data_IF_598718308119
#
_entry.id   IF_598718308119
#
_cell.length_a   1.000
_cell.length_b   1.000
_cell.length_c   1.000
_cell.angle_alpha   90.00
_cell.angle_beta   90.00
_cell.angle_gamma   90.00
#
_symmetry.space_group_name_H-M   'P 1'
#
loop_
_entity.id
_entity.type
_entity.pdbx_description
1 polymer ?
#
# COMPACT_ATOMS: atom_id res chain seq x y z
N UNK A 1 21.04 -12.24 -103.09
CA UNK A 1 20.14 -11.92 -102.41
C UNK A 1 19.51 -11.93 -100.42
N UNK A 2 19.98 -11.20 -100.47
CA UNK A 2 20.40 -10.96 -99.23
C UNK A 2 20.14 -10.11 -98.45
N UNK A 3 19.34 -10.21 -97.09
CA UNK A 3 19.24 -9.46 -95.87
C UNK A 3 19.97 -9.19 -94.83
N UNK A 4 20.34 -8.08 -94.40
CA UNK A 4 21.30 -7.83 -93.46
C UNK A 4 20.32 -7.47 -92.19
N UNK A 5 20.68 -8.49 -91.09
CA UNK A 5 19.93 -8.30 -89.63
C UNK A 5 20.60 -7.27 -88.87
N UNK A 6 19.97 -6.04 -88.88
CA UNK A 6 20.51 -5.11 -87.57
C UNK A 6 19.87 -5.42 -86.07
N UNK A 7 21.24 -5.97 -85.18
CA UNK A 7 20.65 -6.59 -84.25
C UNK A 7 20.92 -4.71 -82.94
N UNK A 8 19.09 -4.78 -82.65
CA UNK A 8 19.12 -3.63 -81.36
C UNK A 8 19.81 -4.35 -80.22
N UNK A 9 20.67 -3.94 -79.34
CA UNK A 9 21.00 -4.16 -77.92
C UNK A 9 19.83 -2.84 -77.14
N UNK A 10 19.28 -4.12 -76.71
CA UNK A 10 18.22 -2.88 -75.17
C UNK A 10 19.07 -3.66 -74.07
N UNK A 11 19.25 -2.40 -73.71
CA UNK A 11 19.99 -2.24 -72.05
C UNK A 11 18.40 -2.02 -71.02
N UNK A 12 18.60 -3.41 -69.94
CA UNK A 12 17.57 -3.30 -69.50
C UNK A 12 18.35 -3.01 -68.25
N UNK A 13 17.98 -1.35 -67.55
CA UNK A 13 17.98 -1.11 -66.48
C UNK A 13 17.58 -1.17 -65.24
N UNK A 14 17.88 -2.81 -64.38
CA UNK A 14 17.71 -2.62 -62.76
C UNK A 14 17.26 -1.88 -62.34
N UNK A 15 15.92 -0.85 -62.40
CA UNK A 15 16.46 -0.51 -60.70
C UNK A 15 16.07 -1.04 -59.55
N UNK A 16 16.79 -1.55 -58.65
CA UNK A 16 17.05 -1.90 -57.42
C UNK A 16 16.07 -1.24 -56.66
N UNK A 17 14.95 -1.28 -56.14
CA UNK A 17 13.80 -0.05 -55.05
C UNK A 17 14.47 -0.97 -54.15
N UNK A 18 15.01 -0.44 -53.35
CA UNK A 18 15.49 -0.58 -51.79
C UNK A 18 14.37 -0.16 -50.89
N UNK A 19 13.20 -1.11 -50.55
CA UNK A 19 12.25 -0.74 -49.49
C UNK A 19 12.95 -0.59 -47.72
N UNK A 20 13.71 0.76 -47.95
CA UNK A 20 13.88 0.54 -46.39
C UNK A 20 12.72 0.69 -45.17
N UNK A 21 11.86 -0.83 -44.59
CA UNK A 21 11.42 -0.85 -43.86
C UNK A 21 11.69 0.02 -42.73
N UNK A 22 11.07 1.05 -42.18
CA UNK A 22 11.54 2.07 -40.86
C UNK A 22 10.41 1.52 -39.84
N UNK A 23 11.42 0.47 -39.15
CA UNK A 23 10.93 0.10 -37.99
C UNK A 23 11.11 0.99 -36.97
N UNK A 24 9.78 2.06 -36.72
CA UNK A 24 9.34 2.56 -35.73
C UNK A 24 9.26 1.90 -34.74
N UNK A 25 10.43 1.78 -34.17
CA UNK A 25 10.44 1.67 -32.26
C UNK A 25 10.17 2.44 -31.71
N UNK A 26 8.39 2.18 -31.39
CA UNK A 26 7.48 3.23 -30.52
C UNK A 26 8.67 2.75 -28.97
N UNK A 27 9.36 3.35 -28.46
CA UNK A 27 10.05 3.63 -27.44
C UNK A 27 9.22 4.12 -26.29
N UNK A 28 8.45 3.27 -25.74
CA UNK A 28 7.56 3.82 -24.70
C UNK A 28 8.59 4.24 -23.93
N UNK A 29 8.33 6.19 -23.02
CA UNK A 29 8.96 6.25 -21.96
C UNK A 29 8.62 5.59 -20.90
N UNK A 30 9.83 4.83 -20.63
CA UNK A 30 9.91 4.20 -19.30
C UNK A 30 10.03 4.50 -18.47
N UNK A 31 9.61 5.86 -17.42
CA UNK A 31 9.86 6.65 -16.87
C UNK A 31 10.99 5.79 -15.93
N UNK A 32 12.02 6.55 -15.99
CA UNK A 32 13.27 6.08 -15.33
C UNK A 32 12.96 6.88 -14.38
N UNK A 33 13.18 5.83 -13.09
CA UNK A 33 13.08 6.04 -11.61
C UNK A 33 14.38 6.95 -11.34
N UNK A 34 14.51 8.45 -11.21
CA UNK A 34 15.57 9.35 -11.16
C UNK A 34 16.16 8.40 -9.72
N UNK A 35 17.80 8.78 -9.68
CA UNK A 35 17.98 7.98 -8.53
C UNK A 35 18.56 9.43 -7.66
N UNK A 36 17.13 9.12 -6.64
CA UNK A 36 17.23 9.52 -5.52
C UNK A 36 15.94 10.26 -4.82
N UNK A 37 14.98 10.66 -5.32
CA UNK A 37 13.93 11.32 -5.12
C UNK A 37 12.71 10.34 -5.15
N UNK A 38 11.87 10.82 -3.87
CA UNK A 38 10.59 10.68 -3.85
C UNK A 38 9.62 10.64 -4.59
N UNK A 39 8.88 10.35 -5.51
CA UNK A 39 7.85 11.48 -6.28
C UNK A 39 7.05 12.18 -5.02
N UNK A 40 6.56 13.83 -5.93
CA UNK A 40 6.22 14.60 -5.08
C UNK A 40 4.77 14.13 -4.46
N UNK A 41 3.99 13.47 -5.79
CA UNK A 41 2.88 12.84 -5.41
C UNK A 41 2.66 11.24 -6.03
N UNK A 42 1.83 10.97 -5.23
CA UNK A 42 1.29 9.61 -4.58
C UNK A 42 0.88 8.66 -6.57
N UNK A 43 1.99 8.01 -6.40
CA UNK A 43 1.70 7.53 -7.94
C UNK A 43 0.38 6.61 -8.18
N UNK A 44 -0.55 6.05 -8.81
CA UNK A 44 -2.06 5.41 -8.82
C UNK A 44 -2.00 4.31 -9.13
N UNK A 45 -2.31 3.24 -8.86
CA UNK A 45 -2.45 1.97 -8.89
C UNK A 45 -3.83 1.61 -9.37
N UNK A 46 -4.37 1.07 -10.87
CA UNK A 46 -5.17 0.73 -11.12
C UNK A 46 -5.67 -0.86 -11.01
N UNK A 47 -6.50 -1.28 -9.90
CA UNK A 47 -7.25 -2.20 -9.60
C UNK A 47 -8.21 -3.04 -10.08
N UNK A 48 -7.79 -4.11 -10.49
CA UNK A 48 -9.67 -4.73 -11.19
C UNK A 48 -10.12 -4.79 -9.79
N UNK A 49 -11.87 -4.90 -9.81
CA UNK A 49 -12.55 -4.86 -9.37
C UNK A 49 -12.35 -4.37 -7.46
N UNK A 50 -12.03 -3.24 -7.64
CA UNK A 50 -11.84 -2.57 -6.72
C UNK A 50 -11.63 -1.18 -6.79
N UNK A 51 -11.18 0.29 -6.02
CA UNK A 51 -10.79 1.17 -6.11
C UNK A 51 -9.49 1.64 -6.23
N UNK A 52 -9.21 2.29 -7.29
CA UNK A 52 -7.43 2.62 -7.32
C UNK A 52 -7.19 2.70 -6.15
N UNK A 53 -5.53 2.88 -6.32
CA UNK A 53 -5.07 3.09 -4.67
C UNK A 53 -4.03 4.06 -4.67
N UNK A 54 -3.71 4.82 -4.23
CA UNK A 54 -2.61 5.96 -3.99
C UNK A 54 -1.18 4.70 -3.24
N UNK A 55 -0.23 4.84 -3.74
CA UNK A 55 1.08 4.82 -3.44
C UNK A 55 2.44 5.66 -4.04
N UNK A 56 3.23 5.16 -2.79
CA UNK A 56 4.82 5.51 -2.92
C UNK A 56 5.76 4.19 -2.97
N UNK A 57 6.62 3.79 -3.98
CA UNK A 57 7.77 3.25 -3.47
C UNK A 57 8.45 3.64 -2.69
N UNK A 58 9.31 2.02 -1.78
CA UNK A 58 10.48 2.17 -0.58
C UNK A 58 11.38 2.79 -1.91
N UNK A 59 12.38 3.23 0.15
CA UNK A 59 13.63 4.04 -0.86
C UNK A 59 14.63 2.76 -1.52
N UNK A 60 15.58 2.63 -1.71
CA UNK A 60 16.03 1.40 -2.44
C UNK A 60 15.50 0.40 -3.09
N UNK A 61 16.59 -0.59 -3.17
CA UNK A 61 16.48 -1.90 -4.57
C UNK A 61 15.68 -3.05 -3.41
N UNK A 62 15.23 -3.95 -4.08
CA UNK A 62 15.13 -5.11 -3.15
C UNK A 62 13.53 -5.01 -3.31
N UNK A 63 13.36 -6.57 -2.07
CA UNK A 63 12.08 -6.99 -2.17
C UNK A 63 11.69 -6.46 -0.64
N UNK A 64 10.81 -5.77 -0.79
CA UNK A 64 10.70 -4.64 0.59
C UNK A 64 9.23 -5.14 1.02
N UNK A 65 8.84 -4.83 2.55
CA UNK A 65 7.22 -5.08 2.88
C UNK A 65 6.40 -4.44 2.00
N UNK A 66 4.78 -4.27 2.52
CA UNK A 66 3.88 -3.27 2.27
C UNK A 66 4.00 -2.50 3.76
N UNK A 67 3.60 -1.49 3.92
CA UNK A 67 2.76 -0.81 4.79
C UNK A 67 1.60 -0.38 4.13
N UNK A 68 0.75 -1.00 4.75
CA UNK A 68 -0.67 -0.57 3.65
C UNK A 68 -1.54 0.41 4.68
N UNK A 69 -2.17 1.28 4.62
CA UNK A 69 -2.83 2.63 5.26
C UNK A 69 -4.22 2.77 4.76
N UNK A 70 -5.04 1.99 5.60
CA UNK A 70 -6.48 2.26 6.42
C UNK A 70 -6.79 3.48 6.95
N UNK A 71 -7.51 4.66 5.87
CA UNK A 71 -7.95 5.64 6.26
C UNK A 71 -9.15 6.05 7.12
N UNK A 72 -9.43 7.11 8.15
CA UNK A 72 -10.40 7.04 8.89
C UNK A 72 -11.61 7.57 7.50
N UNK A 73 -12.77 7.33 8.30
CA UNK A 73 -14.12 7.90 7.32
C UNK A 73 -14.06 9.52 7.30
N UNK A 74 -14.38 9.58 5.89
CA UNK A 74 -14.08 10.82 5.57
C UNK A 74 -12.70 11.48 4.57
N UNK A 75 -11.76 10.89 5.13
CA UNK A 75 -10.53 11.11 5.13
C UNK A 75 -10.35 11.30 3.35
N UNK A 76 -9.45 11.72 2.80
CA UNK A 76 -8.84 11.99 1.44
C UNK A 76 -7.24 10.92 1.40
N UNK A 77 -7.68 9.35 0.75
CA UNK A 77 -6.56 8.44 0.89
C UNK A 77 -5.37 9.02 0.27
N UNK A 78 -5.25 10.21 -0.63
CA UNK A 78 -4.27 10.42 -1.12
C UNK A 78 -3.50 11.73 -0.54
N UNK A 79 -4.38 12.12 0.05
CA UNK A 79 -3.57 13.44 0.89
C UNK A 79 -3.11 12.22 2.15
N UNK A 80 -3.57 11.72 2.68
CA UNK A 80 -3.31 10.74 4.03
C UNK A 80 -1.62 9.75 3.63
N UNK A 81 -2.25 9.61 1.91
CA UNK A 81 -0.48 9.15 1.54
C UNK A 81 0.75 9.98 1.22
N UNK A 82 0.64 10.85 0.78
CA UNK A 82 1.66 11.91 1.05
C UNK A 82 2.25 12.14 2.74
N UNK A 83 1.55 12.15 3.73
CA UNK A 83 1.96 12.14 5.03
C UNK A 83 2.65 10.87 5.14
N UNK A 84 1.96 9.70 4.97
CA UNK A 84 2.21 8.64 5.13
C UNK A 84 4.25 8.59 4.45
N UNK A 85 4.08 8.69 2.91
CA UNK A 85 5.17 8.87 2.50
C UNK A 85 6.53 9.38 3.18
N UNK A 86 6.60 10.29 4.10
CA UNK A 86 7.24 11.21 4.67
C UNK A 86 7.88 10.25 6.17
N UNK A 87 7.91 9.06 5.92
CA UNK A 87 8.28 8.13 7.38
C UNK A 87 8.03 6.91 6.84
N UNK A 88 6.99 6.36 6.25
CA UNK A 88 6.68 4.82 5.54
C UNK A 88 7.75 4.43 4.55
N UNK A 89 8.29 5.41 3.54
CA UNK A 89 9.55 4.77 2.53
C UNK A 89 10.29 4.38 2.80
N UNK A 90 10.85 4.46 4.31
CA UNK A 90 12.34 4.15 4.68
C UNK A 90 11.96 2.75 4.96
N UNK A 91 10.98 2.41 5.19
CA UNK A 91 10.70 0.93 5.67
C UNK A 91 9.76 0.23 4.74
N UNK A 92 9.26 0.03 3.92
CA UNK A 92 8.54 -0.27 3.17
C UNK A 92 7.73 0.67 1.80
N UNK A 93 6.83 -0.56 1.45
CA UNK A 93 6.08 0.44 0.43
C UNK A 93 4.77 0.99 0.84
N UNK A 94 4.53 1.95 0.76
CA UNK A 94 3.25 2.87 1.44
C UNK A 94 2.64 2.77 0.46
N UNK A 95 1.32 2.21 0.67
CA UNK A 95 0.47 1.74 0.06
C UNK A 95 -1.26 2.40 0.99
N UNK A 96 -1.74 2.69 -0.02
CA UNK A 96 -2.96 3.83 0.68
C UNK A 96 -3.87 3.59 -0.11
N UNK A 97 -4.76 2.35 -0.08
CA UNK A 97 -6.28 2.16 -0.67
C UNK A 97 -7.25 2.72 -0.34
N UNK A 98 -8.34 3.27 -1.75
CA UNK A 98 -9.52 3.73 -1.33
C UNK A 98 -10.40 2.82 -0.66
N UNK A 99 -11.13 3.37 0.41
CA UNK A 99 -12.27 2.33 0.86
C UNK A 99 -13.43 2.49 -0.46
N UNK A 100 -14.30 1.33 -0.09
CA UNK A 100 -15.30 0.73 -1.11
C UNK A 100 -16.63 2.88 -1.62
N UNK A 101 -16.54 3.20 -0.19
CA UNK A 101 -17.39 4.64 -0.06
C UNK A 101 -17.11 5.63 -0.43
N UNK A 102 -17.31 5.78 -1.80
CA UNK A 102 -17.34 7.33 -2.35
C UNK A 102 -18.33 8.48 -1.25
N UNK A 103 -17.71 9.31 -0.89
CA UNK A 103 -18.53 10.30 -0.07
C UNK A 103 -18.14 11.99 -1.00
N UNK A 104 -17.65 12.00 -2.04
CA UNK A 104 -17.59 12.98 -3.05
C UNK A 104 -16.20 13.76 -2.46
N UNK A 105 -15.52 14.58 -3.41
CA UNK A 105 -14.26 15.16 -2.89
C UNK A 105 -13.31 14.57 -2.79
N UNK A 106 -13.22 13.65 -3.33
CA UNK A 106 -12.03 12.47 -2.83
C UNK A 106 -12.53 11.91 -1.58
N UNK A 107 -13.16 12.55 -0.58
CA UNK A 107 -13.25 11.89 0.48
C UNK A 107 -13.63 10.48 0.02
N UNK A 108 -13.17 9.41 1.15
CA UNK A 108 -13.88 7.72 1.13
C UNK A 108 -13.89 7.17 2.33
N UNK A 109 -15.15 6.25 2.70
CA UNK A 109 -14.94 5.38 3.88
C UNK A 109 -15.12 4.25 3.18
N UNK A 110 -15.44 3.16 4.48
CA UNK A 110 -15.31 1.68 4.44
C UNK A 110 -16.61 1.02 4.38
N UNK A 111 -17.62 1.78 4.67
CA UNK A 111 -18.58 1.44 5.40
C UNK A 111 -18.86 0.50 6.19
N UNK A 112 -18.13 0.57 7.49
CA UNK A 112 -17.73 -0.16 8.61
C UNK A 112 -17.77 -1.87 7.84
N UNK A 113 -17.48 -1.95 7.07
CA UNK A 113 -17.23 -3.43 6.29
C UNK A 113 -15.58 -4.20 6.26
N UNK A 114 -15.47 -4.95 7.19
CA UNK A 114 -13.95 -5.57 7.22
C UNK A 114 -14.32 -6.78 5.99
N UNK A 115 -15.11 -7.29 5.20
CA UNK A 115 -15.38 -8.20 4.22
C UNK A 115 -14.84 -7.06 3.00
N UNK A 116 -15.37 -6.02 2.63
CA UNK A 116 -15.13 -5.26 1.56
C UNK A 116 -13.10 -5.07 1.75
N UNK A 117 -13.20 -4.34 2.78
CA UNK A 117 -12.17 -3.71 3.31
C UNK A 117 -10.94 -4.83 3.03
N UNK A 118 -10.86 -6.25 3.24
CA UNK A 118 -10.26 -7.37 2.91
C UNK A 118 -10.26 -7.64 1.03
N UNK A 119 -11.70 -7.28 0.58
CA UNK A 119 -11.61 -7.25 -0.94
C UNK A 119 -10.85 -6.78 -1.10
N UNK A 120 -11.08 -5.23 -1.13
CA UNK A 120 -10.26 -4.12 -1.72
C UNK A 120 -8.25 -4.27 -1.32
N UNK A 121 -7.94 -4.59 0.06
CA UNK A 121 -6.70 -4.93 0.20
C UNK A 121 -6.04 -5.88 -0.63
N UNK A 122 -6.65 -6.96 -0.37
CA UNK A 122 -6.12 -7.94 -1.88
C UNK A 122 -5.95 -7.82 -2.83
N UNK A 123 -7.00 -7.24 -3.46
CA UNK A 123 -6.97 -6.51 -4.85
C UNK A 123 -6.05 -5.89 -5.21
N UNK A 124 -5.63 -4.74 -3.88
CA UNK A 124 -4.84 -3.77 -4.17
C UNK A 124 -3.48 -4.31 -4.07
N UNK A 125 -3.38 -5.70 -3.31
CA UNK A 125 -1.68 -6.15 -2.91
C UNK A 125 -1.71 -6.95 -4.48
N UNK A 126 -2.34 -7.51 -4.69
CA UNK A 126 -2.00 -8.48 -6.07
C UNK A 126 -1.49 -7.22 -7.07
N UNK A 127 -2.19 -6.65 -7.60
CA UNK A 127 -2.08 -5.49 -8.79
C UNK A 127 -0.81 -4.79 -8.04
N UNK A 128 -0.26 -4.38 -6.98
CA UNK A 128 0.93 -4.19 -7.04
C UNK A 128 2.32 -5.17 -6.92
N UNK A 129 2.06 -6.65 -6.80
CA UNK A 129 2.73 -7.89 -7.28
C UNK A 129 3.03 -7.44 -8.45
N UNK A 130 1.93 -7.88 -9.23
CA UNK A 130 1.92 -7.90 -10.62
C UNK A 130 2.71 -6.95 -11.47
N UNK A 131 2.77 -5.84 -10.88
CA UNK A 131 3.13 -4.88 -11.31
C UNK A 131 4.50 -4.35 -10.91
N UNK A 132 4.95 -5.14 -9.75
CA UNK A 132 6.43 -5.21 -9.22
C UNK A 132 6.96 -6.37 -8.73
N UNK A 133 6.27 -7.12 -9.95
CA UNK A 133 7.55 -8.26 -9.88
C UNK A 133 8.64 -9.04 -8.92
N UNK A 134 8.43 -9.28 -7.89
CA UNK A 134 9.71 -10.06 -7.23
C UNK A 134 10.28 -8.52 -6.12
N UNK A 135 9.95 -7.47 -6.06
CA UNK A 135 10.08 -5.97 -5.45
C UNK A 135 8.81 -5.99 -4.12
N UNK A 136 8.19 -6.89 -4.17
CA UNK A 136 6.93 -6.84 -3.24
C UNK A 136 7.09 -8.25 -2.47
N UNK A 137 7.51 -8.13 -0.68
CA UNK A 137 7.68 -9.43 0.24
C UNK A 137 6.00 -10.49 -0.69
N UNK A 138 6.21 -11.23 -0.24
CA UNK A 138 5.07 -12.59 -0.05
C UNK A 138 4.26 -12.03 1.37
N UNK A 139 4.97 -11.91 2.11
CA UNK A 139 4.25 -11.42 3.85
C UNK A 139 4.88 -10.77 4.48
N UNK A 140 4.39 -10.99 5.89
CA UNK A 140 5.15 -9.73 6.86
C UNK A 140 5.50 -8.50 6.53
N UNK A 141 3.90 -8.01 6.36
CA UNK A 141 3.81 -7.03 5.82
C UNK A 141 3.58 -5.85 7.12
N UNK A 142 2.95 -4.72 7.34
CA UNK A 142 2.82 -3.97 7.84
C UNK A 142 1.05 -3.58 7.61
N UNK A 143 0.83 -3.37 8.88
CA UNK A 143 -1.25 -3.02 8.28
C UNK A 143 -1.17 -1.50 9.24
N UNK A 144 -1.83 -0.51 8.74
CA UNK A 144 -1.82 0.35 9.67
C UNK A 144 -3.22 1.08 9.31
N UNK A 145 -3.90 0.92 10.12
CA UNK A 145 -5.74 1.78 10.73
C UNK A 145 -5.78 2.94 11.08
N UNK A 146 -6.34 4.10 11.04
CA UNK A 146 -6.95 4.80 11.49
C UNK A 146 -8.76 5.23 11.81
N UNK A 147 -8.79 5.19 13.26
CA UNK A 147 -10.48 5.24 13.22
C UNK A 147 -11.17 4.37 12.45
N UNK A 148 -12.18 4.41 11.33
CA UNK A 148 -12.59 3.30 10.70
C UNK A 148 -11.65 2.56 10.07
N UNK A 149 -10.58 2.72 9.70
CA UNK A 149 -9.85 1.64 8.91
C UNK A 149 -9.18 1.24 9.81
N UNK A 150 -8.81 1.27 11.41
CA UNK A 150 -8.37 0.93 12.83
C UNK A 150 -9.16 -0.21 12.96
N UNK A 151 -10.37 -0.29 12.62
CA UNK A 151 -11.52 -1.49 12.88
C UNK A 151 -10.95 -2.19 11.62
N UNK A 152 -11.10 -1.94 10.68
CA UNK A 152 -10.62 -2.96 9.21
C UNK A 152 -9.87 -3.57 9.44
N UNK A 153 -8.64 -2.65 10.06
CA UNK A 153 -7.28 -3.24 10.13
C UNK A 153 -6.98 -4.52 10.90
N UNK A 154 -7.69 -4.10 12.02
CA UNK A 154 -7.73 -5.51 13.71
C UNK A 154 -8.11 -6.58 12.85
N UNK A 155 -9.58 -6.73 12.29
CA UNK A 155 -10.08 -7.85 11.90
C UNK A 155 -9.53 -8.35 10.89
N UNK A 156 -9.05 -7.83 9.16
CA UNK A 156 -8.55 -8.13 8.39
C UNK A 156 -7.02 -8.66 8.66
N UNK A 157 -6.40 -7.84 9.98
CA UNK A 157 -5.29 -8.81 10.24
C UNK A 157 -5.51 -9.59 11.03
N UNK A 158 -6.85 -10.04 11.57
CA UNK A 158 -6.65 -11.38 13.11
C UNK A 158 -7.20 -12.84 11.51
N UNK A 159 -7.73 -12.38 10.53
CA UNK A 159 -7.99 -13.28 9.32
C UNK A 159 -7.25 -13.82 8.62
N UNK A 160 -5.68 -13.15 8.54
CA UNK A 160 -4.32 -13.21 8.13
C UNK A 160 -3.59 -12.93 8.81
N UNK A 161 -3.24 -13.33 9.46
CA UNK A 161 -1.94 -12.88 10.81
C UNK A 161 -0.42 -13.23 9.82
N UNK A 162 -0.58 -14.09 9.00
CA UNK A 162 0.90 -13.98 8.51
C UNK A 162 1.47 -13.31 7.19
N UNK A 163 0.27 -12.95 6.49
CA UNK A 163 0.70 -11.30 5.80
C UNK A 163 0.57 -10.05 6.81
N UNK A 164 -0.67 -10.10 7.20
CA UNK A 164 -0.74 -8.64 7.87
C UNK A 164 0.22 -9.19 9.85
N UNK A 165 1.30 -9.49 9.75
CA UNK A 165 2.15 -9.93 10.87
C UNK A 165 2.72 -9.02 11.95
N UNK A 166 2.01 -7.36 11.40
CA UNK A 166 2.68 -6.10 12.16
C UNK A 166 1.80 -5.22 12.40
N UNK A 167 0.96 -4.52 13.52
CA UNK A 167 -0.01 -3.69 13.04
C UNK A 167 0.27 -2.59 13.79
N UNK A 168 -0.03 -1.38 13.37
CA UNK A 168 0.35 0.22 13.39
C UNK A 168 -1.16 0.42 13.69
N UNK A 169 -1.77 0.60 14.64
CA UNK A 169 -3.13 0.79 15.21
C UNK A 169 -3.56 2.31 15.59
N UNK A 170 -3.83 3.00 15.17
CA UNK A 170 -4.34 4.56 15.37
C UNK A 170 -5.53 4.72 15.82
N UNK A 171 -6.18 5.37 17.42
CA UNK A 171 -7.21 5.21 17.66
C UNK A 171 -8.41 3.87 17.69
N UNK A 172 -7.54 3.04 18.24
CA UNK A 172 -8.02 1.57 18.35
C UNK A 172 -9.43 1.49 19.48
N UNK A 173 -10.09 0.79 18.88
CA UNK A 173 -11.46 0.26 19.68
C UNK A 173 -11.35 -0.99 19.79
N UNK A 174 -11.53 -1.61 21.26
CA UNK A 174 -12.55 -3.06 21.52
C UNK A 174 -13.66 -2.99 21.50
N UNK A 175 -14.51 -1.61 20.96
CA UNK A 175 -16.01 -1.83 20.44
C UNK A 175 -16.26 -2.85 19.57
N UNK A 176 -15.36 -2.76 18.06
CA UNK A 176 -15.58 -2.73 17.27
C UNK A 176 -14.97 -4.78 17.22
N UNK A 177 -14.79 -4.82 17.88
CA UNK A 177 -14.10 -6.68 17.35
C UNK A 177 -15.60 -7.50 17.36
N UNK A 178 -15.76 -8.10 16.61
CA UNK A 178 -17.16 -9.34 16.32
C UNK A 178 -15.87 -10.73 16.60
N UNK A 179 -17.21 -11.28 16.94
CA UNK A 179 -16.76 -12.89 17.10
C UNK A 179 -15.92 -12.77 18.53
N UNK A 180 -15.49 -14.01 18.91
CA UNK A 180 -14.93 -14.53 19.89
C UNK A 180 -13.36 -13.88 19.77
N UNK A 181 -13.12 -13.12 20.24
CA UNK A 181 -11.56 -12.08 20.04
C UNK A 181 -10.91 -12.84 20.92
N UNK A 182 -10.37 -14.01 21.70
CA UNK A 182 -10.08 -14.67 22.65
C UNK A 182 -9.08 -15.65 21.75
N UNK A 183 -10.45 -16.50 21.06
CA UNK A 183 -9.64 -17.34 20.54
C UNK A 183 -9.34 -17.20 18.74
N UNK A 184 -9.90 -16.19 18.53
CA UNK A 184 -8.86 -15.45 17.10
C UNK A 184 -7.56 -14.65 17.59
N UNK A 185 -7.88 -14.29 18.69
CA UNK A 185 -6.14 -13.54 19.18
C UNK A 185 -5.13 -14.97 19.47
N UNK A 186 -5.70 -16.18 20.21
CA UNK A 186 -5.07 -17.34 20.63
C UNK A 186 -4.31 -18.09 19.12
N UNK A 187 -5.59 -18.14 17.78
CA UNK A 187 -5.06 -18.55 16.64
C UNK A 187 -3.87 -17.54 15.79
N UNK A 188 -4.21 -16.32 16.22
CA UNK A 188 -3.30 -16.02 15.48
C UNK A 188 -2.07 -15.85 15.78
N UNK A 189 -2.06 -15.47 17.46
CA UNK A 189 -0.69 -15.07 18.43
C UNK A 189 0.69 -15.70 17.76
N UNK A 190 0.56 -16.91 17.01
CA UNK A 190 1.59 -17.27 17.00
C UNK A 190 2.62 -16.69 15.55
N UNK A 191 1.51 -16.11 14.92
CA UNK A 191 1.65 -15.25 13.42
C UNK A 191 2.17 -14.12 13.71
N UNK A 192 1.34 -13.40 14.63
CA UNK A 192 1.32 -12.25 14.51
C UNK A 192 2.27 -11.80 15.40
N UNK A 193 3.13 -10.76 14.77
CA UNK A 193 4.61 -10.47 15.94
C UNK A 193 4.31 -9.60 16.66
N UNK A 194 3.61 -8.41 16.35
CA UNK A 194 3.95 -6.74 17.02
C UNK A 194 3.03 -6.05 16.53
N UNK A 195 2.17 -5.76 17.48
CA UNK A 195 1.03 -4.79 17.29
C UNK A 195 1.42 -3.37 18.42
N UNK A 196 1.66 -2.66 17.86
CA UNK A 196 1.72 -1.17 18.16
C UNK A 196 0.31 -0.49 18.72
N UNK A 197 -0.24 0.12 19.38
CA UNK A 197 -1.36 1.05 19.16
C UNK A 197 -1.04 2.09 19.52
N UNK A 198 -1.69 3.33 18.99
CA UNK A 198 -1.15 4.83 19.45
C UNK A 198 -2.43 5.44 19.36
N UNK A 199 -3.03 6.34 19.86
CA UNK A 199 -3.42 7.16 20.56
C UNK A 199 -3.70 8.69 21.07
N UNK A 200 -4.13 9.86 20.76
CA UNK A 200 -4.29 10.78 21.57
C UNK A 200 -4.41 11.09 22.70
N UNK A 201 -4.21 11.36 23.79
CA UNK A 201 -4.71 11.35 24.98
C UNK A 201 -5.83 12.64 25.29
N UNK A 202 -6.66 13.18 24.41
CA UNK A 202 -7.98 14.14 24.10
C UNK A 202 -8.71 13.36 22.82
N UNK A 203 -8.54 12.13 22.98
CA UNK A 203 -8.95 10.86 21.83
C UNK A 203 -10.41 10.51 22.50
N UNK A 204 -11.33 10.26 22.52
CA UNK A 204 -12.49 9.83 23.13
C UNK A 204 -12.35 8.46 22.93
N UNK A 205 -11.90 7.37 22.72
CA UNK A 205 -11.12 5.86 22.04
C UNK A 205 -10.09 5.72 23.31
N UNK A 206 -9.49 6.76 24.06
CA UNK A 206 -8.21 6.07 24.68
C UNK A 206 -8.14 5.15 25.52
N UNK A 207 -9.24 5.11 26.29
CA UNK A 207 -9.84 3.26 27.44
C UNK A 207 -9.90 2.48 26.61
N UNK A 208 -10.51 2.64 25.23
CA UNK A 208 -10.71 1.45 24.55
C UNK A 208 -9.42 1.16 23.57
N UNK A 209 -8.35 1.81 23.36
CA UNK A 209 -7.08 1.77 23.40
C UNK A 209 -6.30 0.60 24.58
N UNK A 210 -6.72 1.72 25.58
CA UNK A 210 -5.85 0.59 26.36
C UNK A 210 -6.84 -0.46 26.69
N UNK A 211 -7.89 -0.61 26.83
CA UNK A 211 -8.54 -1.80 27.09
C UNK A 211 -7.97 -3.33 25.48
N UNK A 212 -8.16 -2.34 24.65
CA UNK A 212 -7.45 -3.22 23.62
C UNK A 212 -5.80 -3.84 23.28
N UNK A 213 -5.12 -2.97 24.17
CA UNK A 213 -4.02 -3.48 24.61
C UNK A 213 -3.84 -4.56 25.73
N UNK A 214 -4.76 -4.77 26.35
CA UNK A 214 -4.44 -5.33 27.82
C UNK A 214 -5.31 -6.67 27.29
N UNK A 215 -6.01 -6.90 25.69
CA UNK A 215 -6.78 -8.19 25.31
C UNK A 215 -5.27 -8.60 24.69
N UNK A 216 -4.53 -7.47 23.77
CA UNK A 216 -3.74 -8.29 23.41
C UNK A 216 -2.42 -8.63 24.08
N UNK A 217 -2.56 -8.08 25.23
CA UNK A 217 -1.40 -8.46 26.49
C UNK A 217 -1.55 -10.61 26.72
N UNK A 218 -3.14 -10.56 27.39
CA UNK A 218 -3.66 -11.54 27.57
C UNK A 218 -3.39 -12.63 26.64
N UNK A 219 -3.69 -12.31 25.63
CA UNK A 219 -3.28 -13.24 24.98
C UNK A 219 -1.93 -13.46 24.27
N UNK A 220 -1.10 -13.00 24.96
CA UNK A 220 0.37 -13.27 25.00
C UNK A 220 1.13 -12.36 23.56
N UNK A 221 0.62 -11.54 22.92
CA UNK A 221 0.94 -10.89 21.77
C UNK A 221 1.56 -10.12 22.25
N UNK A 222 3.13 -9.51 21.54
CA UNK A 222 4.23 -8.66 21.78
C UNK A 222 3.07 -7.17 21.08
N UNK A 223 3.16 -6.32 22.47
CA UNK A 223 2.11 -4.96 22.14
C UNK A 223 2.72 -4.13 23.07
N UNK A 224 2.86 -2.86 22.26
CA UNK A 224 2.79 -1.41 23.05
C UNK A 224 1.85 -0.68 22.80
N UNK A 225 1.47 0.30 23.77
CA UNK A 225 0.64 1.23 23.75
C UNK A 225 0.87 2.48 23.94
N UNK A 226 0.75 3.62 23.32
CA UNK A 226 1.35 4.89 23.59
C UNK A 226 -0.10 5.84 23.04
N UNK A 227 -0.09 6.39 24.32
CA UNK A 227 -0.88 7.90 24.90
C UNK A 227 -0.49 9.32 24.28
N UNK A 228 -0.54 9.94 22.89
CA UNK A 228 0.32 10.74 23.21
C UNK A 228 -0.61 12.23 23.53
N UNK A 229 0.49 12.80 24.37
CA UNK A 229 0.03 14.39 25.25
C UNK A 229 -0.46 15.42 24.06
N UNK A 230 -1.80 15.69 24.47
CA UNK A 230 -2.44 17.08 23.63
C UNK A 230 -2.80 16.57 22.32
N UNK A 231 -2.60 15.61 21.79
CA UNK A 231 -3.44 15.24 20.85
C UNK A 231 -4.76 14.62 20.68
N UNK A 232 -5.45 14.79 19.98
CA UNK A 232 -6.76 14.65 20.05
C UNK A 232 -7.23 13.53 18.96
N UNK A 233 -8.14 13.20 18.55
CA UNK A 233 -9.04 12.33 17.43
C UNK A 233 -7.89 12.45 15.68
N UNK A 234 -6.84 12.34 15.60
CA UNK A 234 -6.13 13.09 14.32
C UNK A 234 -5.21 12.51 13.87
N UNK A 235 -4.85 13.03 12.72
CA UNK A 235 -3.56 12.40 11.94
C UNK A 235 -2.72 13.60 11.83
N UNK A 236 -1.23 13.71 13.07
CA UNK A 236 -1.40 14.93 12.96
C UNK A 236 0.21 15.31 11.86
N UNK A 237 -0.56 16.30 10.92
CA UNK A 237 0.03 16.55 9.62
C UNK A 237 1.12 16.83 9.66
N UNK A 238 1.84 17.72 10.32
CA UNK A 238 3.04 17.86 10.68
C UNK A 238 4.24 17.50 11.54
N UNK A 239 3.81 16.48 12.02
CA UNK A 239 4.49 15.52 13.22
C UNK A 239 4.87 14.09 12.84
N UNK A 240 4.38 13.70 11.47
CA UNK A 240 4.02 12.13 11.35
C UNK A 240 5.31 11.75 11.38
N UNK A 241 6.84 12.54 10.97
CA UNK A 241 7.68 11.58 11.43
C UNK A 241 7.99 11.41 13.17
N UNK A 242 8.35 12.67 13.88
CA UNK A 242 8.57 12.22 14.91
C UNK A 242 7.33 11.47 16.09
N UNK A 243 6.03 11.61 15.14
CA UNK A 243 5.24 11.01 15.87
C UNK A 243 5.49 8.71 15.64
N UNK A 244 5.48 9.00 14.30
CA UNK A 244 5.36 6.97 13.91
C UNK A 244 6.51 6.85 13.37
N UNK A 245 7.79 7.39 13.35
CA UNK A 245 9.64 6.74 12.74
C UNK A 245 9.50 5.89 13.82
N UNK A 246 9.42 6.04 15.21
CA UNK A 246 9.58 4.99 16.45
C UNK A 246 9.01 3.82 16.54
N UNK A 247 7.50 4.04 16.27
CA UNK A 247 6.62 2.99 16.26
C UNK A 247 6.98 2.31 14.78
N UNK A 248 7.01 2.55 13.66
CA UNK A 248 7.71 1.95 12.58
C UNK A 248 9.13 0.73 12.48
N UNK A 249 10.18 2.02 13.24
CA UNK A 249 11.00 1.33 13.96
C UNK A 249 10.95 -0.23 14.45
N UNK A 250 10.15 0.09 15.92
CA UNK A 250 9.88 -1.27 16.30
C UNK A 250 9.35 -2.29 15.88
N UNK A 251 8.57 -1.61 15.15
CA UNK A 251 7.81 -2.85 13.99
C UNK A 251 8.40 -3.73 13.57
N UNK A 252 9.63 -2.98 12.15
CA UNK A 252 10.24 -2.83 11.63
C UNK A 252 11.31 -4.12 12.04
N UNK A 253 11.37 -3.79 13.56
CA UNK A 253 12.84 -4.89 14.05
C UNK A 253 12.61 -6.39 13.79
N UNK A 254 14.03 -6.59 14.38
CA UNK A 254 13.38 -8.37 14.07
C UNK A 254 12.58 -9.42 12.21
N UNK A 255 13.19 -10.34 12.53
CA UNK A 255 13.61 -11.59 11.45
C UNK A 255 11.97 -11.73 11.28
#
# INVERSE_FOLDING_TARGET
MGGSSQRRFFRVVRFALWSMLALTVWLLPGRAFAKGGQPAEPLMLDVKDAPAAYYYPPKGSGPRPVIMYLHGRGANPQEDCRKWAKVGTAFGWVVCPQGGEDRGGGSRAWANSADSGQHIMDAVLNALRAKYKGRVRARNHILVGFSEGAFIAQQVGLRDPQKWSRWLILAASDRYWVGDVKTELSHARSKLRRVYLLTGENDGVVENTQRTGDLLRQAKVNVKVRIVPQMGHELPQDKMVTTYKKPLLWLSAGK
#
